data_IF_197398257578
#
_entry.id   IF_197398257578
#
_cell.length_a   1.000
_cell.length_b   1.000
_cell.length_c   1.000
_cell.angle_alpha   90.00
_cell.angle_beta   90.00
_cell.angle_gamma   90.00
#
_symmetry.space_group_name_H-M   'P 1'
#
loop_
_entity.id
_entity.type
_entity.pdbx_description
1 polymer ?
#
# COMPACT_ATOMS: atom_id res chain seq x y z
N UNK A 1 11.18 -6.89 -17.80
CA UNK A 1 11.08 -5.89 -16.42
C UNK A 1 10.79 -4.53 -16.81
N UNK A 2 11.30 -4.25 -18.04
CA UNK A 2 11.20 -2.42 -18.05
C UNK A 2 9.31 -2.37 -18.41
N UNK A 3 8.79 -3.20 -19.24
CA UNK A 3 7.41 -3.10 -19.73
C UNK A 3 6.44 -3.58 -18.12
N UNK A 4 6.94 -4.70 -17.43
CA UNK A 4 6.52 -4.25 -15.72
C UNK A 4 6.26 -2.91 -15.34
N UNK A 5 7.40 -2.51 -14.88
CA UNK A 5 8.22 -1.49 -14.36
C UNK A 5 7.25 0.08 -14.56
N UNK A 6 7.01 0.14 -16.44
CA UNK A 6 5.89 0.80 -17.20
C UNK A 6 4.65 0.81 -16.56
N UNK A 7 3.82 -0.39 -16.18
CA UNK A 7 3.09 -0.89 -16.02
C UNK A 7 2.15 -0.52 -15.16
N UNK A 8 2.85 -0.81 -14.02
CA UNK A 8 2.97 -0.36 -12.50
C UNK A 8 3.27 0.99 -11.92
N UNK A 9 4.10 1.90 -12.83
CA UNK A 9 3.92 3.39 -12.59
C UNK A 9 3.08 3.93 -13.46
N UNK A 10 2.31 3.61 -14.77
CA UNK A 10 1.36 4.21 -15.33
C UNK A 10 0.19 3.81 -14.41
N UNK A 11 0.11 3.01 -13.90
CA UNK A 11 -0.89 2.81 -12.65
C UNK A 11 -1.27 3.21 -11.79
N UNK A 12 0.50 3.41 -10.76
CA UNK A 12 0.90 4.49 -10.13
C UNK A 12 0.50 5.59 -10.45
N UNK A 13 0.26 6.38 -11.27
CA UNK A 13 0.47 7.74 -12.08
C UNK A 13 -1.17 8.21 -12.10
N UNK A 14 -1.67 7.23 -12.39
CA UNK A 14 -3.47 7.04 -13.06
C UNK A 14 -3.96 6.94 -11.36
N UNK A 15 -3.89 6.30 -10.60
CA UNK A 15 -4.47 6.08 -9.39
C UNK A 15 -4.39 7.83 -8.65
N UNK A 16 -3.05 8.03 -8.68
CA UNK A 16 -2.61 9.83 -8.31
C UNK A 16 -3.46 10.48 -9.10
N UNK A 17 -3.38 10.41 -9.81
CA UNK A 17 -4.45 11.40 -10.80
C UNK A 17 -5.79 11.67 -10.44
N UNK A 18 -6.15 10.24 -10.28
CA UNK A 18 -7.61 10.05 -9.91
C UNK A 18 -7.86 10.44 -8.37
N UNK A 19 -7.38 10.20 -7.51
CA UNK A 19 -7.00 10.83 -6.37
C UNK A 19 -7.31 12.35 -5.72
N UNK A 20 -6.08 13.06 -6.95
CA UNK A 20 -5.89 14.54 -7.06
C UNK A 20 -7.08 14.72 -7.73
N UNK A 21 -7.35 14.87 -8.63
CA UNK A 21 -8.33 14.95 -9.49
C UNK A 21 -9.51 15.19 -8.63
N UNK A 22 -10.32 13.86 -8.51
CA UNK A 22 -11.78 13.74 -7.67
C UNK A 22 -11.12 14.42 -6.19
N UNK A 23 -10.28 14.98 -5.59
CA UNK A 23 -10.00 15.34 -4.16
C UNK A 23 -10.68 13.81 -3.57
N UNK A 24 -10.26 12.43 -3.65
CA UNK A 24 -10.44 11.73 -2.86
C UNK A 24 -9.52 11.62 -1.68
N UNK A 25 -10.30 11.40 -0.49
CA UNK A 25 -9.22 11.15 0.67
C UNK A 25 -8.63 9.73 1.18
N UNK A 26 -8.91 8.85 -0.08
CA UNK A 26 -7.85 8.31 -0.15
C UNK A 26 -6.46 8.38 -1.22
N UNK A 27 -5.43 7.89 -0.47
CA UNK A 27 -3.86 8.47 -1.32
C UNK A 27 -3.58 7.31 -2.57
N UNK A 28 -3.57 7.76 -3.64
CA UNK A 28 -3.11 7.57 -5.20
C UNK A 28 -2.49 6.21 -5.05
N UNK A 29 -1.44 5.87 -4.40
CA UNK A 29 -0.92 4.62 -3.87
C UNK A 29 -1.96 3.51 -4.19
N UNK A 30 -3.22 3.59 -3.00
CA UNK A 30 -4.01 2.47 -2.90
C UNK A 30 -5.33 2.46 -4.18
N UNK A 31 -5.77 3.37 -4.88
CA UNK A 31 -6.32 3.59 -5.88
C UNK A 31 -5.44 2.85 -7.23
N UNK A 32 -3.95 3.13 -7.02
CA UNK A 32 -3.39 2.70 -8.41
C UNK A 32 -2.95 1.04 -7.58
N UNK A 33 -3.09 0.46 -6.49
CA UNK A 33 -2.91 -1.33 -6.22
C UNK A 33 -4.30 -1.74 -6.61
N UNK A 34 -5.87 -0.93 -6.40
CA UNK A 34 -7.15 -1.26 -6.78
C UNK A 34 -7.19 -1.37 -8.56
N UNK A 35 -6.85 -1.09 -8.96
CA UNK A 35 -6.53 -0.49 -10.87
C UNK A 35 -5.71 -1.66 -11.09
N UNK A 36 -4.82 -1.66 -10.54
CA UNK A 36 -3.47 -2.69 -10.90
C UNK A 36 -4.40 -4.46 -10.44
N UNK A 37 -4.80 -4.60 -9.86
CA UNK A 37 -5.44 -5.80 -9.66
C UNK A 37 -6.84 -5.97 -10.45
N UNK A 38 -7.60 -4.87 -10.57
CA UNK A 38 -8.89 -4.95 -11.70
C UNK A 38 -8.14 -5.17 -13.24
N UNK A 39 -7.10 -4.32 -13.61
CA UNK A 39 -6.65 -5.39 -14.65
C UNK A 39 -5.76 -6.29 -14.64
N UNK A 40 -5.60 -6.94 -13.41
CA UNK A 40 -5.17 -8.11 -13.89
C UNK A 40 -6.40 -9.63 -13.45
N UNK A 41 -7.46 -8.99 -13.00
CA UNK A 41 -8.61 -10.04 -12.82
C UNK A 41 -9.13 -10.27 -14.19
N UNK A 42 -9.22 -8.43 -14.98
CA UNK A 42 -9.97 -8.56 -16.32
C UNK A 42 -9.60 -9.32 -17.44
N UNK A 43 -7.62 -9.71 -17.24
CA UNK A 43 -7.15 -9.88 -17.74
C UNK A 43 -6.47 -9.11 -19.20
N UNK A 44 -6.27 -7.52 -18.84
CA UNK A 44 -5.93 -6.92 -19.64
C UNK A 44 -4.51 -6.93 -19.38
N UNK A 45 -3.52 -6.83 -17.85
CA UNK A 45 -2.54 -7.15 -17.65
C UNK A 45 -1.97 -8.89 -17.23
N UNK A 46 -1.23 -9.36 -18.02
CA UNK A 46 -0.74 -10.86 -17.54
C UNK A 46 -0.09 -10.65 -16.12
N UNK A 47 0.17 -11.30 -15.15
CA UNK A 47 0.77 -11.66 -14.03
C UNK A 47 2.67 -11.87 -14.63
N UNK A 48 2.62 -12.54 -15.48
CA UNK A 48 4.08 -12.63 -16.18
C UNK A 48 4.67 -11.34 -16.27
N UNK A 49 4.02 -10.69 -16.81
CA UNK A 49 4.62 -9.47 -17.36
C UNK A 49 5.00 -7.71 -16.24
N UNK A 50 4.29 -8.36 -14.65
CA UNK A 50 4.52 -7.54 -13.64
C UNK A 50 5.26 -8.12 -12.83
N UNK A 51 5.52 -9.54 -12.81
CA UNK A 51 5.58 -10.24 -11.65
C UNK A 51 7.27 -10.08 -10.94
N UNK A 52 8.26 -10.11 -12.48
CA UNK A 52 9.71 -10.03 -12.42
C UNK A 52 9.96 -8.66 -12.59
N UNK A 53 9.06 -7.88 -12.69
CA UNK A 53 8.99 -5.74 -12.26
C UNK A 53 8.63 -5.81 -10.96
N UNK A 54 7.89 -6.16 -10.22
CA UNK A 54 7.51 -6.34 -8.84
C UNK A 54 7.91 -7.02 -8.36
N UNK A 55 8.74 -8.13 -8.45
CA UNK A 55 9.58 -8.87 -7.19
C UNK A 55 11.02 -7.87 -7.26
N UNK A 56 11.59 -7.70 -7.79
CA UNK A 56 12.40 -6.54 -8.07
C UNK A 56 12.37 -5.51 -7.67
N UNK A 57 11.16 -4.64 -7.12
CA UNK A 57 10.35 -3.57 -6.26
C UNK A 57 10.81 -4.09 -5.20
N UNK A 58 10.25 -4.99 -4.43
CA UNK A 58 9.53 -5.59 -3.61
C UNK A 58 11.30 -5.95 -2.85
N UNK A 59 12.36 -6.57 -3.21
CA UNK A 59 13.46 -6.87 -3.05
C UNK A 59 14.37 -5.32 -2.89
N UNK A 60 13.36 -4.92 -3.29
CA UNK A 60 14.60 -3.12 -2.72
C UNK A 60 13.69 -2.25 -1.82
N UNK A 61 12.42 -2.83 -1.76
CA UNK A 61 11.60 -2.14 -0.90
C UNK A 61 11.69 -0.99 0.26
N UNK A 62 13.01 -1.38 0.68
CA UNK A 62 13.52 -0.42 2.14
C UNK A 62 13.85 0.60 1.15
N UNK A 63 14.88 0.69 0.16
CA UNK A 63 14.99 2.10 -0.52
C UNK A 63 13.71 3.15 -0.86
N UNK A 64 12.81 2.06 -1.05
CA UNK A 64 11.86 3.29 -0.81
C UNK A 64 10.59 3.69 0.28
N UNK A 65 11.28 2.99 1.60
CA UNK A 65 11.19 3.66 2.74
C UNK A 65 12.08 4.36 3.46
N UNK A 66 13.42 4.18 2.75
CA UNK A 66 14.40 5.72 3.01
C UNK A 66 13.64 7.19 2.60
N UNK A 67 13.30 7.62 2.07
CA UNK A 67 12.92 8.78 2.01
C UNK A 67 11.71 9.47 3.16
N UNK A 68 10.61 8.47 2.87
CA UNK A 68 9.54 8.93 4.23
C UNK A 68 10.63 8.93 5.18
N UNK A 69 11.32 8.14 5.63
CA UNK A 69 12.11 8.00 7.03
C UNK A 69 12.65 9.01 7.32
N UNK A 70 13.79 9.41 6.05
CA UNK A 70 14.08 10.63 6.66
C UNK A 70 13.81 12.07 6.44
N UNK A 71 12.95 12.48 6.10
CA UNK A 71 11.55 13.39 6.38
C UNK A 71 11.08 13.11 7.27
N UNK A 72 10.71 12.44 8.15
CA UNK A 72 10.27 11.84 9.64
C UNK A 72 11.20 12.54 10.78
N UNK A 73 12.48 12.32 10.44
CA UNK A 73 13.56 13.31 11.49
C UNK A 73 13.38 14.62 11.19
N UNK A 74 12.92 15.33 10.41
CA UNK A 74 12.47 16.84 10.07
C UNK A 74 11.97 17.37 11.44
N UNK A 75 10.83 15.84 12.23
CA UNK A 75 10.19 16.34 13.27
C UNK A 75 10.28 15.84 14.41
N UNK A 76 11.60 15.45 14.46
CA UNK A 76 11.91 14.59 15.74
C UNK A 76 11.72 15.11 16.88
N UNK A 77 11.64 16.78 17.28
CA UNK A 77 11.43 17.03 18.54
C UNK A 77 9.72 16.48 18.47
N UNK A 78 8.89 17.27 17.68
CA UNK A 78 7.55 16.67 17.93
C UNK A 78 7.04 15.22 18.29
N UNK A 79 8.17 14.21 17.22
CA UNK A 79 7.71 12.87 17.67
C UNK A 79 8.31 12.49 19.22
N UNK A 80 9.34 13.35 19.41
CA UNK A 80 9.81 13.09 20.92
C UNK A 80 9.07 13.53 21.98
N UNK A 81 7.86 14.34 21.72
CA UNK A 81 7.00 14.95 22.62
C UNK A 81 5.65 13.40 22.49
N UNK A 82 5.69 13.44 21.10
CA UNK A 82 4.68 12.52 20.83
C UNK A 82 4.79 10.89 20.89
N UNK A 83 6.44 10.57 21.35
CA UNK A 83 6.47 9.04 20.84
C UNK A 83 5.45 7.71 22.03
N UNK A 84 4.83 8.24 23.44
CA UNK A 84 4.38 7.29 23.69
C UNK A 84 2.79 7.32 23.08
N UNK A 85 1.87 8.50 22.92
CA UNK A 85 0.87 8.61 22.26
C UNK A 85 1.24 7.61 20.93
N UNK A 86 1.90 8.27 20.34
CA UNK A 86 2.30 7.63 18.80
C UNK A 86 2.50 5.84 18.89
N UNK A 87 3.06 5.48 19.62
CA UNK A 87 3.72 4.36 20.12
C UNK A 87 2.30 3.31 20.40
N UNK A 88 1.64 3.87 21.35
CA UNK A 88 0.37 3.28 21.79
C UNK A 88 -0.55 3.16 20.81
N UNK A 89 -0.45 4.25 20.47
CA UNK A 89 -2.06 4.17 18.82
C UNK A 89 -1.51 3.44 17.95
N UNK A 90 -0.43 3.27 17.37
CA UNK A 90 0.51 2.14 16.46
C UNK A 90 -0.35 1.14 16.74
N UNK A 91 0.45 0.36 17.78
CA UNK A 91 0.41 -0.52 18.44
C UNK A 91 -1.44 -1.10 18.60
N UNK A 92 -2.22 -0.38 19.39
CA UNK A 92 -3.50 -0.88 19.44
C UNK A 92 -4.06 -0.85 17.91
N UNK A 93 -3.70 0.14 17.09
CA UNK A 93 -4.50 0.17 15.95
C UNK A 93 -3.71 -1.09 14.98
N UNK A 94 -2.40 -1.53 15.28
CA UNK A 94 -2.32 -2.53 14.26
C UNK A 94 -2.73 -4.06 15.28
N UNK A 95 -2.70 -4.39 16.26
CA UNK A 95 -3.74 -5.09 16.88
C UNK A 95 -4.80 -5.38 16.78
N UNK A 96 -5.97 -3.97 16.61
CA UNK A 96 -7.19 -3.57 16.55
C UNK A 96 -7.55 -4.88 15.05
N UNK A 97 -6.55 -4.20 13.97
CA UNK A 97 -6.44 -4.44 12.40
C UNK A 97 -6.38 -5.52 12.09
N UNK A 98 -5.79 -6.30 12.84
CA UNK A 98 -5.20 -7.27 12.89
C UNK A 98 -6.54 -8.37 13.40
N UNK A 99 -6.59 -8.18 14.25
CA UNK A 99 -7.97 -8.63 15.05
C UNK A 99 -9.22 -9.04 14.79
N UNK A 100 -9.57 -7.96 14.00
CA UNK A 100 -10.76 -7.56 13.46
C UNK A 100 -10.43 -8.12 11.72
N UNK A 101 -9.66 -8.21 11.11
CA UNK A 101 -9.69 -8.16 9.71
C UNK A 101 -10.26 -9.63 9.83
N UNK A 102 -9.23 -10.69 10.73
CA UNK A 102 -8.45 -11.82 11.22
C UNK A 102 -9.99 -12.47 11.52
N UNK A 103 -10.96 -11.80 12.27
CA UNK A 103 -12.37 -12.56 13.00
C UNK A 103 -13.37 -12.37 11.82
N UNK A 104 -12.91 -11.32 10.95
CA UNK A 104 -13.97 -11.26 10.02
C UNK A 104 -14.26 -12.33 8.74
N UNK A 105 -12.07 -12.94 8.73
CA UNK A 105 -12.10 -13.79 7.65
C UNK A 105 -12.25 -15.08 8.09
N UNK A 106 -12.26 -15.61 9.28
CA UNK A 106 -12.68 -16.71 10.14
C UNK A 106 -14.13 -17.01 9.71
N UNK A 107 -15.25 -15.93 10.41
CA UNK A 107 -16.72 -16.19 10.17
C UNK A 107 -16.72 -15.95 8.39
N UNK A 108 -15.92 -15.94 7.23
CA UNK A 108 -16.06 -15.76 6.01
C UNK A 108 -16.01 -17.17 5.49
N UNK A 109 -14.88 -17.63 6.07
CA UNK A 109 -14.64 -19.03 5.79
C UNK A 109 -15.56 -20.38 6.32
N UNK A 110 -15.81 -19.46 7.40
CA UNK A 110 -16.99 -20.48 8.37
C UNK A 110 -18.29 -20.64 7.37
N UNK A 111 -18.68 -19.47 7.23
CA UNK A 111 -19.75 -19.36 6.58
C UNK A 111 -19.71 -20.09 4.80
N UNK A 112 -18.73 -20.51 4.25
CA UNK A 112 -18.56 -21.13 3.17
C UNK A 112 -18.35 -22.80 3.00
N UNK A 113 -17.75 -22.99 4.11
CA UNK A 113 -18.29 -24.84 4.77
C UNK A 113 -19.77 -25.31 4.91
#
# INVERSE_FOLDING_TARGET
MIAGFSIILTCLVLGEAVSEFFHLPVPGPVIAMMLLTTSLVCGLVRLEQVKTAADGLLKHLALFFVPPGVGLLLYGESLKDAWLSLGVSLTISTVAVLGVVGLIQQYLEERHG
#
